data_IF_981679061108
#
_entry.id   IF_981679061108
#
_cell.length_a   1.000
_cell.length_b   1.000
_cell.length_c   1.000
_cell.angle_alpha   90.00
_cell.angle_beta   90.00
_cell.angle_gamma   90.00
#
_symmetry.space_group_name_H-M   'P 1'
#
loop_
_entity.id
_entity.type
_entity.pdbx_description
1 polymer ?
#
# COMPACT_ATOMS: atom_id res chain seq x y z
N UNK A 1 -18.55 25.47 30.47
CA UNK A 1 -17.70 24.26 30.40
C UNK A 1 -17.31 23.99 28.82
N UNK A 2 -15.92 24.91 28.78
CA UNK A 2 -15.38 24.58 27.47
C UNK A 2 -15.05 23.53 26.83
N UNK A 3 -15.62 22.91 25.74
CA UNK A 3 -15.06 21.62 25.39
C UNK A 3 -13.97 21.29 25.27
N UNK A 4 -13.31 20.26 25.42
CA UNK A 4 -11.53 20.45 25.37
C UNK A 4 -11.74 19.86 23.65
N UNK A 5 -11.31 20.67 22.45
CA UNK A 5 -11.43 20.09 21.35
C UNK A 5 -10.46 18.83 21.79
N UNK A 6 -11.04 17.87 21.08
CA UNK A 6 -10.56 15.83 20.70
C UNK A 6 -9.44 16.43 20.20
N UNK A 7 -8.51 15.89 21.11
CA UNK A 7 -6.45 15.68 20.17
C UNK A 7 -6.94 15.02 19.16
N UNK A 8 -7.33 15.60 18.01
CA UNK A 8 -7.11 14.70 17.23
C UNK A 8 -5.67 14.32 16.57
N UNK A 9 -5.62 12.83 16.66
CA UNK A 9 -4.46 11.64 16.98
C UNK A 9 -4.14 12.00 15.48
N UNK A 10 -4.79 12.37 13.99
CA UNK A 10 -4.10 12.17 12.94
C UNK A 10 -4.47 13.92 12.44
N UNK A 11 -3.50 14.46 11.69
CA UNK A 11 -3.27 15.75 10.85
C UNK A 11 -4.55 15.37 9.86
N UNK A 12 -5.47 15.54 9.82
CA UNK A 12 -6.45 15.31 9.05
C UNK A 12 -6.19 15.73 7.23
N UNK A 13 -5.23 16.35 7.02
CA UNK A 13 -5.02 17.05 5.96
C UNK A 13 -4.74 16.11 4.79
N UNK A 14 -4.22 14.79 4.99
CA UNK A 14 -3.85 13.56 3.95
C UNK A 14 -4.43 12.51 4.01
N UNK A 15 -6.23 12.83 3.70
CA UNK A 15 -6.54 11.18 3.57
C UNK A 15 -6.50 11.05 2.13
N UNK A 16 -6.17 9.48 2.00
CA UNK A 16 -5.94 9.30 0.20
C UNK A 16 -7.08 9.03 -0.29
N UNK A 17 -7.52 9.99 -1.31
CA UNK A 17 -8.29 9.63 -2.38
C UNK A 17 -7.84 8.83 -3.65
N UNK A 18 -7.86 7.80 -3.97
CA UNK A 18 -7.00 6.88 -5.19
C UNK A 18 -8.57 6.26 -5.59
N UNK A 19 -8.41 6.22 -7.37
CA UNK A 19 -8.85 5.82 -8.25
C UNK A 19 -9.27 4.51 -8.41
N UNK A 20 -8.21 3.67 -8.49
CA UNK A 20 -7.52 2.27 -8.91
C UNK A 20 -6.84 1.62 -7.87
N UNK A 21 -6.99 0.29 -7.57
CA UNK A 21 -5.98 -0.21 -6.62
C UNK A 21 -4.70 -0.62 -7.30
N UNK A 22 -3.87 -1.08 -6.18
CA UNK A 22 -2.63 -1.99 -6.67
C UNK A 22 -3.00 -3.24 -6.28
N UNK A 23 -3.53 -4.26 -7.41
CA UNK A 23 -3.37 -5.32 -7.01
C UNK A 23 -2.33 -6.62 -7.95
N UNK A 24 -2.52 -7.78 -7.09
CA UNK A 24 -1.44 -9.03 -7.80
C UNK A 24 -2.77 -9.53 -8.96
N UNK A 25 -2.16 -10.30 -10.41
CA UNK A 25 -3.03 -11.18 -10.60
C UNK A 25 -3.83 -12.50 -10.14
N UNK A 26 -3.10 -12.58 -9.25
CA UNK A 26 -3.67 -13.92 -8.23
C UNK A 26 -4.88 -12.97 -7.85
N UNK A 27 -4.96 -11.90 -6.91
CA UNK A 27 -6.06 -11.19 -6.15
C UNK A 27 -7.32 -10.51 -7.18
N UNK A 28 -6.62 -10.38 -8.51
CA UNK A 28 -7.70 -9.94 -9.17
C UNK A 28 -8.87 -11.42 -9.73
N UNK A 29 -8.25 -12.43 -9.84
CA UNK A 29 -8.49 -13.60 -10.06
C UNK A 29 -8.39 -13.36 -12.13
N UNK A 30 -9.13 -15.05 -12.45
CA UNK A 30 -8.54 -15.19 -13.94
C UNK A 30 -9.86 -14.34 -14.71
N UNK A 31 -10.97 -13.85 -14.16
CA UNK A 31 -11.79 -13.41 -14.87
C UNK A 31 -11.51 -12.02 -15.60
N UNK A 32 -10.98 -11.48 -16.92
CA UNK A 32 -10.94 -10.27 -17.24
C UNK A 32 -11.90 -9.20 -17.02
N UNK A 33 -12.98 -9.46 -16.89
CA UNK A 33 -13.96 -8.37 -16.37
C UNK A 33 -14.37 -8.52 -15.03
N UNK A 34 -14.05 -7.63 -14.40
CA UNK A 34 -14.69 -7.36 -13.06
C UNK A 34 -15.22 -5.98 -12.56
N UNK A 35 -15.69 -6.42 -11.63
CA UNK A 35 -17.24 -5.46 -11.20
C UNK A 35 -16.46 -5.09 -9.93
N UNK A 36 -15.53 -3.93 -9.41
CA UNK A 36 -15.45 -3.11 -8.19
C UNK A 36 -16.36 -1.91 -7.86
N UNK A 37 -16.77 -2.24 -6.57
CA UNK A 37 -17.15 -0.96 -5.63
C UNK A 37 -15.96 -0.03 -4.88
N UNK A 38 -15.77 0.93 -4.86
CA UNK A 38 -14.94 1.97 -4.58
C UNK A 38 -15.74 3.12 -3.94
N UNK A 39 -15.12 2.29 -2.52
CA UNK A 39 -15.99 3.38 -1.39
C UNK A 39 -14.89 4.53 -0.72
N UNK A 40 -15.13 5.76 -0.98
CA UNK A 40 -14.24 6.76 -0.56
C UNK A 40 -14.29 6.89 1.03
N UNK A 41 -12.86 6.83 1.77
CA UNK A 41 -12.42 6.52 3.06
C UNK A 41 -12.92 5.55 3.79
N UNK A 42 -13.73 4.26 2.92
CA UNK A 42 -14.63 3.26 4.04
C UNK A 42 -13.61 3.21 4.75
N UNK A 43 -12.76 2.09 5.12
CA UNK A 43 -11.72 2.45 5.82
C UNK A 43 -10.18 2.08 6.20
N UNK A 44 -9.51 2.23 7.65
CA UNK A 44 -8.16 2.63 8.13
C UNK A 44 -7.60 1.75 7.23
N UNK A 45 -6.39 2.11 7.20
CA UNK A 45 -4.87 1.21 6.36
C UNK A 45 -4.50 0.48 7.57
N UNK A 46 -4.57 -0.85 7.58
CA UNK A 46 -3.42 -1.53 8.59
C UNK A 46 -2.15 -1.30 8.73
N UNK A 47 -1.56 -0.18 8.17
CA UNK A 47 -0.43 -0.51 8.69
C UNK A 47 -0.33 1.31 9.18
N UNK A 48 -0.75 2.05 8.38
CA UNK A 48 -0.83 3.86 8.93
C UNK A 48 -1.66 3.89 9.51
N UNK A 49 -3.13 3.46 9.60
CA UNK A 49 -3.98 3.97 10.19
C UNK A 49 -4.89 5.21 9.98
N UNK A 50 -4.51 5.67 8.68
CA UNK A 50 -5.08 6.39 8.01
C UNK A 50 -6.48 6.29 7.30
N UNK A 51 -7.55 6.65 7.44
CA UNK A 51 -8.24 6.55 5.79
C UNK A 51 -7.82 6.74 4.64
N UNK A 52 -8.38 5.61 4.03
CA UNK A 52 -8.16 5.40 2.58
C UNK A 52 -9.19 5.04 1.46
N UNK A 53 -9.43 5.43 0.43
CA UNK A 53 -10.47 4.40 -0.07
C UNK A 53 -9.66 3.28 -0.51
N UNK A 54 -11.23 2.30 -0.26
CA UNK A 54 -11.06 0.94 -0.31
C UNK A 54 -11.95 0.61 -1.79
N UNK A 55 -11.31 -0.55 -2.24
CA UNK A 55 -11.85 -0.87 -3.26
C UNK A 55 -12.16 -2.65 -2.70
N UNK A 56 -13.58 -3.05 -3.37
CA UNK A 56 -14.14 -4.55 -3.17
C UNK A 56 -14.55 -4.62 -4.13
N UNK A 57 -14.52 -5.88 -4.53
CA UNK A 57 -14.57 -6.83 -5.77
C UNK A 57 -14.70 -8.65 -5.56
N UNK A 58 -15.28 -9.39 -6.28
CA UNK A 58 -15.39 -10.36 -6.71
C UNK A 58 -14.25 -11.28 -7.79
N UNK A 59 -13.54 -12.19 -6.97
CA UNK A 59 -12.45 -12.55 -8.32
C UNK A 59 -13.04 -13.48 -9.23
N UNK A 60 -14.13 -14.28 -8.53
CA UNK A 60 -14.44 -15.59 -9.22
C UNK A 60 -15.72 -15.79 -8.99
N UNK A 61 -16.70 -16.93 -9.45
CA UNK A 61 -17.69 -17.44 -8.93
C UNK A 61 -17.38 -18.36 -7.78
N UNK A 62 -18.22 -18.57 -6.68
CA UNK A 62 -17.78 -19.17 -5.65
C UNK A 62 -16.42 -18.94 -5.08
N UNK A 63 -15.83 -17.45 -5.19
CA UNK A 63 -15.05 -17.11 -4.30
C UNK A 63 -15.52 -16.32 -3.29
N UNK A 64 -14.42 -15.88 -2.25
CA UNK A 64 -14.77 -14.71 -1.39
C UNK A 64 -15.09 -12.78 -2.02
N UNK A 65 -15.37 -12.25 -1.78
CA UNK A 65 -15.29 -10.74 -1.64
C UNK A 65 -13.81 -10.62 -1.38
N UNK A 66 -12.94 -10.10 -2.26
CA UNK A 66 -11.54 -9.79 -1.78
C UNK A 66 -11.76 -7.84 -1.63
N UNK A 67 -11.48 -7.49 -1.04
CA UNK A 67 -11.23 -5.95 -0.37
C UNK A 67 -9.38 -5.15 -0.16
N UNK A 68 -9.38 -3.94 -0.51
CA UNK A 68 -7.77 -3.40 -0.03
C UNK A 68 -7.72 -3.27 1.41
N UNK A 69 -6.65 -3.72 2.18
CA UNK A 69 -6.53 -3.10 3.60
C UNK A 69 -5.52 -2.26 3.91
N UNK A 70 -4.16 -1.91 2.55
CA UNK A 70 -3.58 -1.09 3.27
C UNK A 70 -4.18 -0.11 1.67
N UNK A 71 -3.25 1.16 2.19
CA UNK A 71 -3.70 2.47 1.23
C UNK A 71 -2.49 2.45 0.29
N UNK A 72 -2.71 3.19 -0.93
CA UNK A 72 -1.73 2.79 -2.06
C UNK A 72 -0.09 3.74 -1.30
N UNK A 73 0.22 4.27 -0.47
CA UNK A 73 1.22 4.89 -0.37
C UNK A 73 2.07 3.66 0.10
N UNK A 74 1.66 3.25 1.28
CA UNK A 74 1.99 1.89 2.10
C UNK A 74 2.68 0.86 0.97
N UNK A 75 1.45 0.79 -0.36
CA UNK A 75 1.85 -0.44 -0.95
C UNK A 75 3.10 0.27 -1.96
N UNK A 76 2.95 1.38 -2.69
CA UNK A 76 3.97 1.80 -3.19
C UNK A 76 5.46 1.72 -2.60
N UNK A 77 5.48 2.32 -1.34
CA UNK A 77 6.67 2.02 -0.25
C UNK A 77 7.15 0.87 -0.43
N UNK A 78 6.62 0.03 -0.17
CA UNK A 78 7.41 -1.89 -0.28
C UNK A 78 7.04 -2.28 -1.50
N UNK A 79 6.51 -1.74 -2.45
CA UNK A 79 6.07 -2.51 -3.81
C UNK A 79 4.92 -4.07 -3.69
N UNK A 80 4.23 -3.28 -3.19
CA UNK A 80 3.36 -4.91 -2.66
C UNK A 80 1.54 -4.82 -3.10
N UNK A 81 0.85 -5.65 -2.84
CA UNK A 81 -0.34 -5.92 -3.25
C UNK A 81 -1.07 -5.38 -1.63
N UNK A 82 -1.95 -4.30 -2.49
CA UNK A 82 -3.07 -4.10 -1.33
C UNK A 82 -3.61 -4.60 -0.50
N UNK A 83 -4.20 -6.18 -1.18
CA UNK A 83 -5.00 -7.11 -0.31
C UNK A 83 -4.19 -8.40 0.13
N UNK A 84 -3.22 -8.64 -0.55
CA UNK A 84 -1.96 -10.23 -0.23
C UNK A 84 -1.29 -9.74 0.96
N UNK A 85 -0.52 -7.95 0.57
CA UNK A 85 0.73 -7.63 1.64
C UNK A 85 1.54 -8.64 0.73
N UNK A 86 1.86 -9.34 -0.56
CA UNK A 86 2.83 -9.73 -1.17
C UNK A 86 3.14 -9.07 -1.99
N UNK A 87 4.61 -8.79 -2.47
CA UNK A 87 5.66 -8.21 -3.41
C UNK A 87 4.70 -8.65 -4.89
N UNK A 88 4.43 -7.32 -5.52
CA UNK A 88 4.00 -7.40 -6.89
C UNK A 88 4.36 -8.26 -8.34
N UNK A 89 6.45 -8.32 -7.83
CA UNK A 89 7.37 -8.69 -9.10
C UNK A 89 7.43 -10.00 -8.84
N UNK A 90 7.65 -10.93 -7.74
CA UNK A 90 8.49 -12.50 -7.60
C UNK A 90 7.01 -12.91 -6.89
N UNK A 91 6.10 -12.05 -6.49
CA UNK A 91 4.96 -12.66 -5.21
C UNK A 91 5.11 -13.80 -4.35
N UNK A 92 6.46 -12.89 -3.56
CA UNK A 92 6.65 -13.87 -2.00
C UNK A 92 6.85 -12.67 -1.18
N UNK A 93 6.75 -13.44 0.05
CA UNK A 93 6.43 -12.62 1.08
C UNK A 93 7.31 -11.27 1.65
N UNK A 94 7.08 -10.13 2.02
CA UNK A 94 7.93 -9.30 2.09
C UNK A 94 9.25 -9.59 2.76
N UNK A 95 9.27 -10.65 4.61
CA UNK A 95 10.83 -10.81 4.66
C UNK A 95 11.50 -11.38 3.50
N UNK A 96 11.13 -12.59 2.48
CA UNK A 96 11.88 -13.31 2.01
C UNK A 96 12.76 -12.94 0.98
N UNK A 97 11.54 -11.87 0.51
CA UNK A 97 12.14 -10.46 -0.05
C UNK A 97 13.30 -9.64 0.02
N UNK A 98 12.80 -8.92 1.41
CA UNK A 98 13.96 -8.33 1.49
C UNK A 98 14.96 -8.94 2.33
N UNK A 99 15.26 -10.04 2.63
CA UNK A 99 16.56 -11.21 2.55
C UNK A 99 17.11 -11.41 1.36
N UNK A 100 16.62 -11.70 0.16
CA UNK A 100 17.45 -12.00 -0.77
C UNK A 100 17.81 -10.64 -1.41
N UNK A 101 17.12 -9.39 -1.62
CA UNK A 101 17.60 -9.00 -2.00
C UNK A 101 18.31 -7.27 -1.19
N UNK A 102 19.01 -8.01 -0.08
CA UNK A 102 19.76 -6.95 1.32
C UNK A 102 18.85 -5.52 1.38
N UNK A 103 17.35 -5.35 1.48
CA UNK A 103 16.98 -4.32 1.40
C UNK A 103 16.93 -4.21 2.72
N UNK A 104 17.52 -2.93 3.87
CA UNK A 104 17.01 -2.59 5.29
C UNK A 104 16.50 -0.89 5.09
N UNK A 105 15.26 -1.37 5.37
CA UNK A 105 14.58 -0.12 5.21
C UNK A 105 14.15 0.53 6.68
N UNK A 106 15.27 1.02 6.91
CA UNK A 106 14.88 1.83 8.83
C UNK A 106 13.13 2.34 8.67
N UNK A 107 12.45 1.66 9.12
CA UNK A 107 10.83 2.76 9.29
C UNK A 107 11.26 2.77 10.77
N UNK A 108 10.96 3.96 10.96
CA UNK A 108 11.08 4.60 12.47
C UNK A 108 9.65 3.38 13.08
N UNK A 109 10.20 3.16 14.23
CA UNK A 109 8.84 2.36 15.52
C UNK A 109 8.07 3.48 15.97
N UNK A 110 8.51 4.63 16.33
CA UNK A 110 7.62 5.27 17.16
C UNK A 110 6.59 5.79 16.63
N UNK A 111 5.68 6.28 16.92
CA UNK A 111 4.22 6.55 16.20
C UNK A 111 4.33 7.65 15.58
N UNK A 112 5.11 8.64 16.03
CA UNK A 112 4.96 10.05 15.96
C UNK A 112 6.51 10.43 14.32
N UNK A 113 6.99 9.15 14.56
CA UNK A 113 8.52 8.95 13.76
C UNK A 113 7.63 8.44 12.26
N UNK A 114 6.89 7.60 12.34
CA UNK A 114 6.12 6.90 11.40
C UNK A 114 5.54 7.77 10.58
N UNK A 115 4.69 8.78 11.24
CA UNK A 115 3.88 9.66 10.66
C UNK A 115 4.60 10.69 9.95
N UNK A 116 5.48 11.38 10.57
CA UNK A 116 6.35 12.57 9.69
C UNK A 116 7.18 11.75 8.81
N UNK A 117 7.62 10.30 8.58
CA UNK A 117 8.87 9.84 7.93
C UNK A 117 7.47 9.64 6.87
N UNK A 118 6.26 9.13 6.90
CA UNK A 118 5.49 8.78 5.85
C UNK A 118 5.08 10.44 4.81
N UNK A 119 4.59 11.22 5.63
CA UNK A 119 4.17 12.46 4.91
C UNK A 119 5.67 13.29 4.31
N UNK A 120 6.81 12.71 4.59
CA UNK A 120 7.51 13.03 4.38
C UNK A 120 7.45 12.18 2.34
N UNK A 121 7.57 10.65 2.46
CA UNK A 121 7.67 10.66 1.38
C UNK A 121 6.24 10.15 0.39
N UNK A 122 4.91 10.63 1.66
CA UNK A 122 4.18 10.93 0.45
C UNK A 122 4.51 12.39 -0.68
N UNK A 123 5.03 13.28 0.11
CA UNK A 123 5.18 14.77 -0.57
C UNK A 123 6.14 14.09 -1.49
N UNK A 124 7.14 13.38 -1.73
CA UNK A 124 7.89 13.04 -2.76
C UNK A 124 7.25 12.16 -3.63
N UNK A 125 6.00 11.48 -3.47
CA UNK A 125 5.07 10.97 -4.22
C UNK A 125 4.64 12.01 -5.43
N UNK A 126 4.00 13.40 -4.80
CA UNK A 126 3.46 14.22 -5.57
C UNK A 126 4.42 14.67 -6.75
N UNK A 127 5.31 14.92 -6.59
CA UNK A 127 6.33 15.31 -7.73
C UNK A 127 6.45 14.32 -8.91
N UNK A 128 6.41 13.19 -8.55
CA UNK A 128 6.69 12.08 -9.51
C UNK A 128 5.76 11.59 -10.51
N UNK A 129 5.86 11.20 -11.47
CA UNK A 129 4.58 10.61 -12.59
C UNK A 129 3.54 9.67 -11.84
N UNK A 130 4.02 9.14 -10.18
CA UNK A 130 3.04 8.24 -9.83
C UNK A 130 2.99 6.99 -10.25
N UNK A 131 4.39 6.82 -10.75
CA UNK A 131 4.60 5.16 -11.41
C UNK A 131 6.36 4.68 -10.94
N UNK A 132 6.71 5.57 -10.71
CA UNK A 132 7.66 5.27 -9.36
C UNK A 132 7.71 4.61 -8.32
N UNK A 133 8.58 3.42 -7.94
CA UNK A 133 9.00 2.49 -6.86
C UNK A 133 9.47 4.06 -5.77
N UNK A 134 9.33 4.38 -4.46
CA UNK A 134 9.96 5.38 -3.56
C UNK A 134 10.60 4.34 -2.49
N UNK A 135 11.43 4.89 -2.18
CA UNK A 135 12.71 4.10 -1.00
C UNK A 135 13.89 3.52 -1.47
N UNK A 136 13.82 2.64 -0.34
CA UNK A 136 15.07 1.65 -0.90
C UNK A 136 14.78 0.41 -1.86
N UNK A 137 13.30 0.42 -2.42
CA UNK A 137 12.77 -0.32 -3.49
C UNK A 137 13.25 0.09 -4.78
N UNK A 138 13.70 1.91 -5.29
CA UNK A 138 13.57 2.09 -6.28
C UNK A 138 15.11 1.66 -7.23
N UNK A 139 15.21 1.32 -8.47
CA UNK A 139 15.59 0.85 -8.62
C UNK A 139 16.17 -0.50 -8.62
N UNK A 140 15.59 -1.39 -7.61
CA UNK A 140 16.32 -2.90 -7.09
C UNK A 140 15.57 -4.10 -7.80
N UNK A 141 14.17 -3.95 -8.59
CA UNK A 141 13.44 -4.45 -9.22
C UNK A 141 13.20 -5.61 -10.61
N UNK A 142 14.74 -4.34 -11.40
CA UNK A 142 14.50 -4.96 -12.90
C UNK A 142 16.08 -5.40 -12.84
N UNK A 143 17.04 -5.04 -12.02
CA UNK A 143 18.52 -5.27 -12.64
C UNK A 143 19.37 -6.77 -12.61
N UNK A 144 18.56 -7.31 -11.20
CA UNK A 144 19.77 -8.63 -10.86
C UNK A 144 18.33 -9.87 -10.69
N UNK A 145 18.02 -10.84 -10.98
CA UNK A 145 17.01 -11.76 -10.98
C UNK A 145 18.24 -12.84 -10.57
N UNK A 146 18.24 -13.01 -9.10
CA UNK A 146 18.71 -14.23 -8.45
C UNK A 146 18.12 -15.49 -8.21
N UNK A 147 17.14 -15.47 -8.33
CA UNK A 147 16.02 -16.60 -8.20
C UNK A 147 15.48 -17.17 -8.97
N UNK A 148 15.75 -16.64 -10.16
CA UNK A 148 15.75 -17.31 -11.63
C UNK A 148 16.84 -17.88 -12.19
N UNK A 149 17.64 -18.27 -11.70
CA UNK A 149 19.38 -18.71 -12.38
C UNK A 149 19.25 -20.29 -12.25
#
# INVERSE_FOLDING_TARGET
MSGTRTNSKYNHRNWEDSNFPILCPTCLGPNPYIRMLTDKFGSECKVCQRPFTTHKWLPGPRMRYKKTEICQLCARLKNVCQTCIFDLDYGLPTQVRDSVLNIKEPVPQGEVNKEYYRDVMERKLIGTDGTAEIGSMAGKTKSNNPILR
#
